data_IF_041481697770
#
_entry.id   IF_041481697770
#
_cell.length_a   1.000
_cell.length_b   1.000
_cell.length_c   1.000
_cell.angle_alpha   90.00
_cell.angle_beta   90.00
_cell.angle_gamma   90.00
#
_symmetry.space_group_name_H-M   'P 1'
#
loop_
_entity.id
_entity.type
_entity.pdbx_description
1 polymer ?
#
# COMPACT_ATOMS: atom_id res chain seq x y z
N UNK A 1 -1.37 14.11 -15.77
CA UNK A 1 -0.77 12.69 -15.72
C UNK A 1 -1.29 11.68 -16.27
N UNK A 2 0.40 11.55 -17.07
CA UNK A 2 0.21 10.67 -17.93
C UNK A 2 -0.31 9.36 -17.70
N UNK A 3 -0.77 8.42 -19.12
CA UNK A 3 -1.24 7.47 -18.77
C UNK A 3 -0.72 6.37 -18.37
N UNK A 4 0.81 6.37 -18.52
CA UNK A 4 1.36 4.96 -17.88
C UNK A 4 1.89 5.54 -16.24
N UNK A 5 2.12 6.68 -15.30
CA UNK A 5 1.66 6.88 -14.11
C UNK A 5 0.61 6.63 -13.38
N UNK A 6 -0.56 6.85 -14.10
CA UNK A 6 -1.95 6.58 -14.09
C UNK A 6 -1.94 5.16 -13.05
N UNK A 7 -1.33 4.12 -14.26
CA UNK A 7 -1.08 2.42 -13.93
C UNK A 7 0.12 1.84 -13.21
N UNK A 8 0.67 2.85 -13.14
CA UNK A 8 1.94 2.51 -12.49
C UNK A 8 1.18 2.76 -10.66
N UNK A 9 0.48 3.32 -10.55
CA UNK A 9 -0.36 3.97 -9.03
C UNK A 9 -0.87 2.78 -9.10
N UNK A 10 -1.57 2.64 -10.12
CA UNK A 10 -2.98 1.21 -9.93
C UNK A 10 -2.40 -0.04 -9.83
N UNK A 11 -1.33 -0.56 -10.06
CA UNK A 11 -0.68 -1.40 -10.00
C UNK A 11 0.09 -1.45 -8.26
N UNK A 12 0.74 -0.69 -7.86
CA UNK A 12 0.70 -0.25 -6.69
C UNK A 12 -0.26 -0.10 -5.79
N UNK A 13 -1.35 -0.07 -6.20
CA UNK A 13 -2.34 0.51 -5.07
C UNK A 13 -2.62 -1.38 -4.79
N UNK A 14 -3.48 -2.00 -5.62
CA UNK A 14 -3.91 -3.72 -5.95
C UNK A 14 -2.47 -4.06 -4.99
N UNK A 15 -1.22 -4.11 -5.61
CA UNK A 15 -0.15 -4.90 -4.49
C UNK A 15 -0.70 -4.82 -2.84
N UNK A 16 -0.21 -3.59 -2.91
CA UNK A 16 -0.61 -3.01 -1.20
C UNK A 16 -1.83 -3.41 -0.61
N UNK A 17 -3.28 -3.18 -1.45
CA UNK A 17 -4.10 -4.06 -0.82
C UNK A 17 -3.97 -5.29 -0.60
N UNK A 18 -3.70 -5.95 -1.44
CA UNK A 18 -3.41 -7.42 -1.49
C UNK A 18 -3.05 -7.89 -0.16
N UNK A 19 -1.70 -7.61 0.18
CA UNK A 19 -0.76 -7.69 1.27
C UNK A 19 -1.59 -7.33 2.38
N UNK A 20 -2.27 -6.27 2.37
CA UNK A 20 -2.74 -5.54 3.71
C UNK A 20 -4.24 -6.69 4.21
N UNK A 21 -4.93 -6.64 3.13
CA UNK A 21 -6.05 -8.08 3.49
C UNK A 21 -5.49 -9.88 3.76
N UNK A 22 -4.28 -9.85 3.39
CA UNK A 22 -3.18 -10.97 3.73
C UNK A 22 -3.06 -11.50 5.55
N UNK A 23 -2.12 -9.53 5.44
CA UNK A 23 -1.02 -9.84 6.80
C UNK A 23 -1.99 -9.17 7.93
N UNK A 24 -2.80 -7.96 7.50
CA UNK A 24 -3.54 -7.32 8.55
C UNK A 24 -5.11 -8.33 9.05
N UNK A 25 -4.97 -9.52 8.15
CA UNK A 25 -6.89 -9.57 7.94
C UNK A 25 -8.26 -8.82 7.29
N UNK A 26 -9.36 -10.14 7.15
CA UNK A 26 -9.93 -9.09 7.04
C UNK A 26 -11.28 -8.07 7.52
N UNK A 27 -11.14 -8.17 9.04
CA UNK A 27 -12.03 -8.00 9.96
C UNK A 27 -12.30 -6.74 10.11
N UNK A 28 -13.61 -6.10 10.22
CA UNK A 28 -14.21 -4.95 10.41
C UNK A 28 -13.65 -3.95 11.09
N UNK A 29 -12.81 -4.42 12.58
CA UNK A 29 -12.60 -3.50 13.48
C UNK A 29 -10.71 -3.45 12.73
N UNK A 30 -10.28 -4.14 11.68
CA UNK A 30 -9.26 -3.58 10.82
C UNK A 30 -9.52 -2.97 9.54
N UNK A 31 -10.70 -2.71 8.96
CA UNK A 31 -10.94 -2.14 8.12
C UNK A 31 -10.90 -0.21 8.28
N UNK A 32 -10.09 0.02 9.28
CA UNK A 32 -9.74 1.50 9.06
C UNK A 32 -8.04 1.65 8.27
N UNK A 33 -7.08 -0.18 8.64
CA UNK A 33 -6.02 0.65 7.85
C UNK A 33 -6.41 0.16 6.25
N UNK A 34 -7.70 -0.66 5.61
CA UNK A 34 -8.07 -0.50 4.00
C UNK A 34 -8.26 1.19 3.91
N UNK A 35 -9.47 1.78 4.50
CA UNK A 35 -9.59 2.73 4.24
C UNK A 35 -8.99 3.89 4.21
N UNK A 36 -7.70 4.28 5.15
CA UNK A 36 -6.63 4.70 5.55
C UNK A 36 -6.12 5.07 3.58
N UNK A 37 -5.16 3.92 3.39
CA UNK A 37 -4.91 3.71 2.54
C UNK A 37 -5.35 3.95 1.35
N UNK A 38 -7.26 4.09 1.11
CA UNK A 38 -7.96 4.45 -0.06
C UNK A 38 -8.31 5.90 0.25
N UNK A 39 -8.70 6.50 1.26
CA UNK A 39 -8.30 7.83 1.12
C UNK A 39 -7.11 8.37 0.58
N UNK A 40 -5.57 8.08 1.10
CA UNK A 40 -4.64 8.34 0.96
C UNK A 40 -3.84 8.22 -0.71
N UNK A 41 -4.60 7.45 -1.18
CA UNK A 41 -4.31 7.54 -3.02
C UNK A 41 -5.48 7.99 -3.29
N UNK A 42 -6.53 8.32 -2.82
CA UNK A 42 -7.23 9.25 -3.82
C UNK A 42 -6.74 10.70 -3.09
N UNK A 43 -6.34 11.45 -2.51
CA UNK A 43 -6.17 12.63 -2.24
C UNK A 43 -4.45 12.81 -2.90
N UNK A 44 -3.78 11.87 -3.46
CA UNK A 44 -3.03 12.24 -4.29
C UNK A 44 -3.27 12.21 -5.73
N UNK A 45 -4.12 12.08 -6.29
CA UNK A 45 -5.09 12.49 -7.41
C UNK A 45 -5.38 14.17 -7.63
N UNK A 46 -5.58 14.33 -6.87
CA UNK A 46 -5.98 16.11 -6.52
C UNK A 46 -4.83 17.20 -6.03
N UNK A 47 -3.77 17.41 -6.84
CA UNK A 47 -3.02 18.52 -6.51
C UNK A 47 -1.62 18.16 -6.11
N UNK A 48 -1.23 17.07 -6.37
CA UNK A 48 0.28 16.70 -5.67
C UNK A 48 1.00 16.30 -6.83
N UNK A 49 2.65 17.23 -6.90
CA UNK A 49 3.41 17.23 -7.34
C UNK A 49 3.92 15.57 -7.70
N UNK A 50 4.39 15.15 -8.75
CA UNK A 50 4.19 14.01 -8.89
C UNK A 50 5.84 13.87 -8.46
N UNK A 51 6.67 14.05 -8.15
CA UNK A 51 7.65 13.93 -6.98
C UNK A 51 7.32 13.55 -5.94
N UNK A 52 5.97 14.00 -5.20
CA UNK A 52 5.66 13.68 -4.16
C UNK A 52 4.43 12.34 -4.24
N UNK A 53 4.09 11.92 -5.03
CA UNK A 53 3.28 10.98 -5.40
C UNK A 53 4.36 9.79 -5.39
N UNK A 54 5.50 10.03 -6.26
CA UNK A 54 6.53 8.73 -6.59
C UNK A 54 6.95 8.61 -5.16
N UNK A 55 7.57 9.54 -4.31
CA UNK A 55 7.84 9.25 -2.99
C UNK A 55 6.99 8.93 -2.11
N UNK A 56 5.79 8.49 -2.35
CA UNK A 56 4.43 8.16 -1.60
C UNK A 56 4.45 6.86 -1.82
N UNK A 57 4.52 6.45 -3.40
CA UNK A 57 4.71 5.59 -3.74
C UNK A 57 5.24 4.59 -3.36
N UNK A 58 6.76 4.96 -3.65
CA UNK A 58 7.85 4.23 -2.94
C UNK A 58 8.25 3.80 -1.19
N UNK A 59 7.54 4.77 -0.68
CA UNK A 59 7.00 4.28 1.03
C UNK A 59 6.01 2.92 0.77
N UNK A 60 5.03 3.16 -0.09
CA UNK A 60 4.07 2.13 0.10
C UNK A 60 4.39 0.84 -0.45
N UNK A 61 5.65 0.70 -1.30
CA UNK A 61 6.22 -0.57 -2.29
C UNK A 61 6.72 -1.23 -0.96
N UNK A 62 8.03 -0.47 -0.19
CA UNK A 62 8.79 -0.86 0.55
C UNK A 62 8.07 -1.23 1.26
N UNK A 63 7.03 -0.28 2.34
CA UNK A 63 6.52 -1.30 3.06
C UNK A 63 5.46 -2.49 3.34
N UNK A 64 5.33 -2.62 1.71
CA UNK A 64 4.91 -3.75 1.26
C UNK A 64 5.64 -5.02 1.36
N UNK A 65 6.85 -4.92 0.83
CA UNK A 65 7.63 -5.72 0.49
C UNK A 65 8.51 -6.30 2.48
N UNK A 66 8.34 -5.09 3.53
CA UNK A 66 8.73 -5.61 4.71
C UNK A 66 7.85 -6.22 5.19
N UNK A 67 6.52 -5.81 4.77
CA UNK A 67 5.50 -7.15 5.35
C UNK A 67 5.21 -8.66 5.30
N UNK A 68 5.61 -8.52 3.59
CA UNK A 68 5.80 -9.40 3.10
C UNK A 68 6.89 -10.55 3.31
N UNK A 69 8.27 -9.86 3.91
CA UNK A 69 9.35 -10.37 4.27
C UNK A 69 9.70 -11.06 5.64
N UNK A 70 8.43 -10.55 6.43
CA UNK A 70 8.32 -11.26 7.20
C UNK A 70 7.45 -12.36 7.84
N UNK A 71 6.34 -12.65 6.39
CA UNK A 71 6.17 -13.75 6.55
C UNK A 71 7.03 -15.08 5.82
N UNK A 72 8.15 -14.60 5.51
CA UNK A 72 8.99 -15.65 4.55
C UNK A 72 10.23 -15.75 5.45
N UNK A 73 10.18 -14.91 7.18
CA UNK A 73 11.29 -15.39 7.98
C UNK A 73 10.47 -15.47 9.25
N UNK A 74 9.13 -15.85 9.28
CA UNK A 74 8.66 -16.43 10.44
C UNK A 74 8.70 -17.98 10.88
N UNK A 75 9.93 -18.41 10.75
CA UNK A 75 10.62 -19.50 11.89
C UNK A 75 10.65 -19.00 12.80
N UNK A 76 10.14 -17.71 13.04
CA UNK A 76 9.78 -17.18 14.85
C UNK A 76 10.07 -16.24 15.14
N UNK A 77 8.47 -15.61 15.48
CA UNK A 77 8.07 -15.05 16.35
C UNK A 77 6.88 -14.31 16.45
N UNK A 78 6.22 -15.13 17.68
CA UNK A 78 4.88 -14.79 18.05
C UNK A 78 5.29 -13.88 18.87
N UNK A 79 4.43 -12.62 18.70
CA UNK A 79 3.91 -11.60 19.61
C UNK A 79 2.59 -11.77 19.68
#
# INVERSE_FOLDING_TARGET
MGSGEALKAAKVYKELMKTVKKHIGKEEHKAHFREFIKTEFRKSVDGLESSVIQQKMKVASDYSYLLSSVHHHQGGLVI
#
